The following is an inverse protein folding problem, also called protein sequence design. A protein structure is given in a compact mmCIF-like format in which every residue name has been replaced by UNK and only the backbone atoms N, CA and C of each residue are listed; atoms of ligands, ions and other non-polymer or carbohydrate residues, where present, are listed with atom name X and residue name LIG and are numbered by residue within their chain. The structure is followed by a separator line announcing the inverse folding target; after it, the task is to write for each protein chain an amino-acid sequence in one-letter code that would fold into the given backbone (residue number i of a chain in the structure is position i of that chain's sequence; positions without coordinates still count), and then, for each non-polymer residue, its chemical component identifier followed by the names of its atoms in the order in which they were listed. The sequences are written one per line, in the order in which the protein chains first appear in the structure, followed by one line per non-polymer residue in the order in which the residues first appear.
data_IF_548649380478
#
_entry.id   IF_548649380478
#
_cell.length_a   1.000
_cell.length_b   1.000
_cell.length_c   1.000
_cell.angle_alpha   90.00
_cell.angle_beta   90.00
_cell.angle_gamma   90.00
#
_symmetry.space_group_name_H-M   'P 1'
#
loop_
_entity.id
_entity.type
_entity.pdbx_description
1 polymer ?
#
# COMPACT_ATOMS: atom_id res chain seq x y z
N UNK A 1 -32.12 -6.67 6.13
CA UNK A 1 -30.64 -5.85 6.67
C UNK A 1 -29.91 -5.83 5.80
N UNK A 2 -29.20 -5.25 4.95
CA UNK A 2 -27.73 -5.30 4.22
C UNK A 2 -27.19 -4.66 5.42
N UNK A 3 -26.30 -5.05 5.62
CA UNK A 3 -24.77 -5.06 6.34
C UNK A 3 -23.64 -4.04 5.86
N UNK A 4 -24.33 -2.50 6.48
CA UNK A 4 -23.49 -1.47 5.87
C UNK A 4 -21.69 -2.50 6.13
N UNK A 5 -21.02 -2.64 4.79
CA UNK A 5 -19.71 -2.97 4.93
C UNK A 5 -19.41 -2.25 5.12
N UNK A 6 -18.60 -1.76 6.18
CA UNK A 6 -17.95 -0.41 6.53
C UNK A 6 -16.28 -1.30 5.54
N UNK A 7 -16.51 -0.21 4.62
CA UNK A 7 -14.93 -0.52 3.57
C UNK A 7 -13.83 0.11 4.48
N UNK A 8 -13.20 -1.42 4.49
CA UNK A 8 -11.90 -1.67 5.21
C UNK A 8 -10.85 -0.19 4.42
N UNK A 9 -9.99 0.22 5.67
CA UNK A 9 -8.90 1.03 5.43
C UNK A 9 -7.90 0.42 4.56
N UNK A 10 -7.16 1.01 3.72
CA UNK A 10 -5.80 0.87 3.28
C UNK A 10 -5.01 -0.17 4.16
N UNK A 11 -4.95 0.39 5.48
CA UNK A 11 -3.89 0.44 6.61
C UNK A 11 -4.44 -1.08 7.14
N UNK A 12 -5.80 -1.29 8.03
CA UNK A 12 -6.13 -2.74 8.04
C UNK A 12 -6.06 -3.45 6.62
N UNK A 13 -6.42 -3.10 6.04
CA UNK A 13 -6.03 -4.23 4.58
C UNK A 13 -4.49 -4.63 4.86
N UNK A 14 -3.40 -4.21 5.08
CA UNK A 14 -1.77 -4.56 4.95
C UNK A 14 -1.92 -5.20 6.38
N UNK A 15 -2.41 -4.48 7.68
CA UNK A 15 -2.20 -5.10 9.24
C UNK A 15 -2.89 -6.29 9.04
N UNK A 16 -3.89 -6.87 8.34
CA UNK A 16 -4.71 -8.51 7.92
C UNK A 16 -3.54 -9.54 7.30
N UNK A 17 -2.55 -8.63 6.34
CA UNK A 17 -1.57 -9.53 5.87
C UNK A 17 -0.30 -9.73 6.45
N UNK A 18 0.01 -9.06 7.68
CA UNK A 18 1.20 -8.97 8.52
C UNK A 18 2.10 -7.98 7.84
N UNK A 19 1.25 -6.82 7.87
CA UNK A 19 2.34 -5.66 7.13
C UNK A 19 2.17 -4.92 8.40
N UNK A 20 3.66 -4.31 8.60
CA UNK A 20 3.29 -3.01 10.14
C UNK A 20 2.87 -1.30 8.73
N UNK A 21 2.73 -0.54 9.09
CA UNK A 21 2.22 1.08 8.94
C UNK A 21 4.22 1.83 9.53
N UNK A 22 4.49 2.03 8.96
CA UNK A 22 5.90 2.99 9.54
C UNK A 22 5.90 4.29 8.51
N UNK A 23 6.30 5.20 9.30
CA UNK A 23 6.45 6.48 9.28
C UNK A 23 8.22 6.80 9.58
N UNK A 24 9.13 7.06 8.19
CA UNK A 24 10.05 7.41 8.60
C UNK A 24 9.85 9.08 8.43
N UNK A 25 11.53 9.60 9.14
CA UNK A 25 11.27 10.92 9.82
C UNK A 25 10.99 12.11 8.16
N UNK A 26 11.31 11.51 6.98
CA UNK A 26 11.33 12.70 6.04
C UNK A 26 10.01 12.81 5.77
N UNK A 27 8.53 11.73 6.16
CA UNK A 27 7.35 12.24 6.31
C UNK A 27 6.64 11.91 4.93
N UNK A 28 7.15 12.67 3.62
CA UNK A 28 6.24 11.85 2.60
C UNK A 28 6.05 10.95 2.07
N UNK A 29 6.59 10.02 2.66
CA UNK A 29 6.15 8.27 1.92
C UNK A 29 5.84 7.58 3.07
N UNK A 30 4.76 6.98 2.16
CA UNK A 30 4.27 5.59 3.05
C UNK A 30 4.82 4.19 3.49
N UNK A 31 5.25 3.78 3.73
CA UNK A 31 5.80 2.45 4.13
C UNK A 31 4.49 1.37 4.98
N UNK A 32 4.91 -0.02 4.47
CA UNK A 32 4.24 -0.69 4.61
C UNK A 32 5.20 -2.10 5.03
N UNK A 33 5.66 -2.73 5.90
CA UNK A 33 6.72 -3.58 6.04
C UNK A 33 6.26 -4.72 6.79
N UNK A 34 6.92 -5.90 5.81
CA UNK A 34 6.77 -6.85 6.67
C UNK A 34 7.96 -8.10 6.16
N UNK A 35 8.72 -8.42 7.40
CA UNK A 35 9.93 -8.93 7.57
C UNK A 35 10.85 -8.20 5.90
N UNK A 36 11.46 -8.98 5.01
CA UNK A 36 12.45 -8.57 4.41
C UNK A 36 11.29 -8.30 2.89
N UNK A 37 10.08 -7.95 3.31
CA UNK A 37 9.33 -6.93 2.08
C UNK A 37 8.54 -5.83 2.44
N UNK A 38 8.57 -5.06 1.57
CA UNK A 38 7.95 -3.22 1.89
C UNK A 38 7.41 -3.22 0.27
N UNK A 39 6.14 -2.07 0.42
CA UNK A 39 5.31 -1.51 -0.17
C UNK A 39 5.19 -0.33 0.62
N UNK A 40 6.46 0.59 -0.64
CA UNK A 40 6.44 2.11 -0.48
C UNK A 40 6.07 3.41 -1.41
N UNK A 41 4.97 4.01 -0.46
CA UNK A 41 4.21 5.09 -1.74
C UNK A 41 4.90 6.25 -1.51
N UNK A 42 5.47 6.76 -2.97
CA UNK A 42 5.82 7.98 -2.75
C UNK A 42 5.00 8.78 -3.20
N UNK A 43 4.70 10.34 -2.30
CA UNK A 43 3.47 10.83 -2.42
C UNK A 43 3.46 11.65 -3.30
N UNK A 44 4.85 12.73 -3.57
CA UNK A 44 5.31 13.62 -4.74
C UNK A 44 5.32 13.10 -5.91
N UNK A 45 6.09 11.82 -5.86
CA UNK A 45 5.91 11.38 -7.56
C UNK A 45 4.54 10.44 -8.10
N UNK A 46 3.98 10.53 -6.75
CA UNK A 46 2.65 9.56 -7.74
C UNK A 46 2.68 8.33 -7.87
N UNK A 47 3.95 7.60 -7.09
CA UNK A 47 4.31 5.98 -7.59
C UNK A 47 4.46 5.46 -5.91
N UNK A 48 4.65 4.05 -6.64
CA UNK A 48 4.61 3.28 -5.83
C UNK A 48 5.71 1.49 -5.98
N UNK A 49 6.42 1.54 -5.04
CA UNK A 49 7.63 0.07 -5.10
C UNK A 49 6.83 -0.92 -4.35
N UNK A 50 6.90 -2.09 -4.60
CA UNK A 50 7.22 -3.23 -4.40
C UNK A 50 8.42 -3.72 -3.96
N UNK A 51 8.97 -3.93 -2.93
CA UNK A 51 10.46 -4.41 -2.60
C UNK A 51 11.18 -5.54 -1.90
N UNK A 52 11.93 -6.46 -2.16
CA UNK A 52 12.58 -7.68 -1.29
C UNK A 52 13.75 -7.42 -1.03
N UNK A 53 14.01 -6.83 0.37
CA UNK A 53 14.94 -6.33 0.87
C UNK A 53 16.28 -7.28 0.59
N UNK A 54 17.75 -7.13 0.32
CA UNK A 54 18.64 -7.55 0.43
C UNK A 54 18.82 -9.33 -0.69
N UNK A 55 17.87 -8.93 -1.87
CA UNK A 55 17.89 -9.05 -3.24
C UNK A 55 17.73 -8.69 -4.47
N UNK A 56 17.82 -9.11 -5.54
CA UNK A 56 17.61 -8.80 -7.00
C UNK A 56 16.92 -9.07 -7.60
N UNK A 57 15.81 -10.04 -6.66
CA UNK A 57 15.01 -10.76 -7.14
C UNK A 57 13.43 -10.02 -7.64
N UNK A 58 12.25 -10.73 -8.16
CA UNK A 58 11.34 -9.81 -8.32
C UNK A 58 10.03 -10.31 -7.01
N UNK A 59 9.79 -8.97 -6.04
CA UNK A 59 8.24 -9.76 -5.59
C UNK A 59 6.95 -10.10 -5.80
N UNK A 60 6.92 -11.15 -5.38
CA UNK A 60 5.07 -11.54 -5.77
C UNK A 60 4.49 -10.72 -5.14
N UNK A 61 3.20 -10.47 -5.89
CA UNK A 61 2.08 -9.76 -5.35
C UNK A 61 0.77 -10.72 -5.52
N UNK A 62 0.16 -11.22 -4.59
CA UNK A 62 -0.95 -11.54 -4.07
C UNK A 62 -1.76 -11.01 -4.64
N UNK A 63 -3.49 -12.03 -5.09
CA UNK A 63 -4.46 -11.11 -5.03
C UNK A 63 -4.57 -9.92 -4.20
N UNK A 64 -4.91 -10.63 -2.46
CA UNK A 64 -5.06 -9.81 -1.46
C UNK A 64 -3.88 -8.71 -1.12
N UNK A 65 -2.53 -8.90 -1.83
CA UNK A 65 -2.16 -7.52 -1.47
C UNK A 65 -2.17 -6.22 -2.32
N UNK A 66 -3.02 -7.02 -3.40
CA UNK A 66 -2.92 -6.25 -4.94
C UNK A 66 -4.36 -5.40 -4.70
N UNK A 67 -5.02 -5.88 -3.71
CA UNK A 67 -6.09 -5.29 -3.45
C UNK A 67 -6.35 -4.38 -2.34
N UNK A 68 -4.89 -4.70 -1.41
CA UNK A 68 -4.41 -3.41 -0.09
C UNK A 68 -3.72 -2.58 -0.86
N UNK A 69 -2.74 -2.63 -2.01
CA UNK A 69 -2.26 -1.78 -2.70
C UNK A 69 -3.37 -0.78 -3.29
N UNK A 70 -3.76 -1.14 -4.32
CA UNK A 70 -5.34 -0.46 -5.24
C UNK A 70 -5.84 0.18 -4.33
N UNK A 71 -6.50 -0.10 -2.96
CA UNK A 71 -7.09 0.59 -1.78
C UNK A 71 -6.43 1.53 -0.93
N UNK A 72 -5.45 1.75 -1.24
CA UNK A 72 -4.31 2.66 -0.62
C UNK A 72 -4.38 3.87 -1.84
N UNK A 73 -4.07 3.41 -3.02
CA UNK A 73 -3.99 4.40 -4.28
C UNK A 73 -5.27 4.83 -4.50
N UNK A 74 -6.35 4.39 -4.28
CA UNK A 74 -8.08 4.86 -4.10
C UNK A 74 -8.34 5.93 -2.74
N UNK A 75 -7.56 5.73 -1.83
CA UNK A 75 -7.24 6.60 -0.73
C UNK A 75 -6.54 7.44 -0.83
N UNK A 76 -5.68 7.83 -1.48
CA UNK A 76 -4.24 8.75 -1.91
C UNK A 76 -5.29 9.77 -3.39
N UNK A 77 -6.18 9.61 -3.77
CA UNK A 77 -6.73 10.31 -5.29
C UNK A 77 -6.28 9.79 -6.15
N UNK A 78 -5.36 9.16 -6.29
CA UNK A 78 -4.58 9.08 -7.64
C UNK A 78 -4.94 7.89 -8.40
N UNK A 79 -6.32 7.31 -8.02
CA UNK A 79 -6.93 6.94 -9.60
C UNK A 79 -7.78 7.39 -9.76
N UNK A 80 -8.38 8.84 -8.94
CA UNK A 80 -9.81 9.67 -9.53
C UNK A 80 -9.15 10.01 -11.07
N UNK A 81 -9.84 9.83 -12.39
CA UNK A 81 -9.93 10.06 -13.37
C UNK A 81 -9.18 11.62 -13.63
N UNK A 82 -8.15 11.61 -14.07
CA UNK A 82 -7.67 12.46 -15.13
C UNK A 82 -7.49 14.26 -14.10
N UNK A 83 -6.49 14.79 -13.83
CA UNK A 83 -6.04 16.26 -14.29
C UNK A 83 -5.00 16.24 -15.28
N UNK A 84 -5.91 16.05 -16.62
CA UNK A 84 -5.22 16.73 -17.68
C UNK A 84 -6.25 17.67 -18.31
#
# INVERSE_FOLDING_TARGET
MRKNQMSKTATEMFEKLGFIKKYYRDSLNLYYEKEYFSVCFWVDEKTYSVNLAGTDETAEVTPQLHKAIHKQLEELGWLDEDNE
#
